data_IF_514725704246
#
_entry.id   IF_514725704246
#
_cell.length_a   1.000
_cell.length_b   1.000
_cell.length_c   1.000
_cell.angle_alpha   90.00
_cell.angle_beta   90.00
_cell.angle_gamma   90.00
#
_symmetry.space_group_name_H-M   'P 1'
#
loop_
_entity.id
_entity.type
_entity.pdbx_description
1 polymer ?
#
# COMPACT_ATOMS: atom_id res chain seq x y z
N UNK A 1 -15.61 -8.89 24.42
CA UNK A 1 -15.90 -7.73 23.05
C UNK A 1 -13.89 -7.61 23.66
N UNK A 2 -13.01 -8.42 21.96
CA UNK A 2 -11.74 -7.87 21.43
C UNK A 2 -11.83 -6.20 21.72
N UNK A 3 -11.53 -5.59 22.65
CA UNK A 3 -11.44 -4.01 22.94
C UNK A 3 -10.23 -3.32 22.05
N UNK A 4 -9.06 -4.19 22.01
CA UNK A 4 -8.00 -3.80 20.94
C UNK A 4 -8.29 -3.62 19.32
N UNK A 5 -9.36 -4.50 19.25
CA UNK A 5 -10.34 -4.07 17.76
C UNK A 5 -10.44 -2.80 17.18
N UNK A 6 -11.10 -2.64 18.40
CA UNK A 6 -12.22 -1.25 18.02
C UNK A 6 -10.91 0.09 18.54
N UNK A 7 -10.11 0.02 19.34
CA UNK A 7 -9.28 1.08 19.44
C UNK A 7 -8.00 1.13 18.70
N UNK A 8 -8.31 0.07 17.88
CA UNK A 8 -7.51 0.13 16.64
C UNK A 8 -7.62 0.97 15.10
N UNK A 9 -9.19 0.49 15.35
CA UNK A 9 -10.31 1.19 14.33
C UNK A 9 -10.43 2.78 14.85
N UNK A 10 -10.52 2.81 16.04
CA UNK A 10 -10.72 4.47 15.79
C UNK A 10 -9.48 5.23 15.97
N UNK A 11 -8.06 4.58 16.56
CA UNK A 11 -6.84 5.46 16.37
C UNK A 11 -6.63 5.47 14.68
N UNK A 12 -6.86 4.90 14.00
CA UNK A 12 -6.82 4.94 12.06
C UNK A 12 -8.17 5.77 11.72
N UNK A 13 -9.21 5.72 12.16
CA UNK A 13 -10.12 6.27 11.82
C UNK A 13 -9.76 8.44 12.10
N UNK A 14 -9.04 8.73 13.44
CA UNK A 14 -8.69 9.75 13.99
C UNK A 14 -7.67 9.79 12.81
N UNK A 15 -6.57 9.27 12.65
CA UNK A 15 -5.37 9.10 11.76
C UNK A 15 -6.05 9.88 10.05
N UNK A 16 -6.98 9.09 9.90
CA UNK A 16 -7.52 9.38 8.49
C UNK A 16 -8.33 10.75 8.33
N UNK A 17 -9.28 10.99 9.52
CA UNK A 17 -9.83 12.25 9.78
C UNK A 17 -8.76 13.59 9.89
N UNK A 18 -7.90 13.62 10.47
CA UNK A 18 -6.86 14.70 10.51
C UNK A 18 -5.74 14.58 8.55
N UNK A 19 -5.72 13.84 8.45
CA UNK A 19 -4.88 13.69 7.58
C UNK A 19 -5.63 14.07 6.60
N UNK A 20 -7.19 13.84 6.12
CA UNK A 20 -7.57 14.28 5.19
C UNK A 20 -7.79 16.16 5.22
N UNK A 21 -7.65 16.89 6.47
CA UNK A 21 -7.58 17.92 6.24
C UNK A 21 -5.86 18.29 6.15
N UNK A 22 -5.47 18.10 6.24
CA UNK A 22 -3.81 18.15 5.91
C UNK A 22 -3.74 17.97 5.03
N UNK A 23 -4.49 17.05 3.80
CA UNK A 23 -4.12 16.41 2.51
C UNK A 23 -4.64 17.58 1.67
N UNK A 24 -5.41 18.79 2.24
CA UNK A 24 -6.12 20.15 1.48
C UNK A 24 -4.72 20.86 1.23
N UNK A 25 -3.25 20.94 2.03
CA UNK A 25 -2.05 21.41 1.64
C UNK A 25 -1.92 20.73 0.67
N UNK A 26 -1.27 21.45 -0.90
CA UNK A 26 -0.48 21.12 -1.84
C UNK A 26 1.03 20.17 -1.10
N UNK A 27 1.72 21.19 -0.11
CA UNK A 27 3.66 20.63 -0.07
C UNK A 27 2.88 19.45 1.16
N UNK A 28 1.87 19.23 1.63
CA UNK A 28 2.08 18.03 2.71
C UNK A 28 1.89 16.85 1.87
N UNK A 29 2.34 15.92 1.25
CA UNK A 29 3.01 15.22 0.33
C UNK A 29 2.78 13.63 1.44
N UNK A 30 3.36 14.23 2.64
CA UNK A 30 2.97 13.06 3.75
C UNK A 30 1.84 13.10 4.57
N UNK A 31 0.93 13.73 4.48
CA UNK A 31 -0.16 14.01 4.89
C UNK A 31 -1.29 12.50 3.57
N UNK A 32 -0.86 12.72 2.53
CA UNK A 32 -1.45 11.67 1.15
C UNK A 32 -0.60 10.35 1.79
N UNK A 33 0.25 9.99 2.10
CA UNK A 33 1.15 8.76 2.88
C UNK A 33 0.35 8.39 3.94
N UNK A 34 0.11 9.33 4.73
CA UNK A 34 -0.59 8.92 6.32
C UNK A 34 -1.81 8.30 6.39
N UNK A 35 -2.37 8.92 5.18
CA UNK A 35 -4.16 8.56 5.07
C UNK A 35 -3.95 7.42 4.21
N UNK A 36 -3.07 6.98 3.39
CA UNK A 36 -2.85 5.86 2.59
C UNK A 36 -2.79 4.61 3.51
N UNK A 37 -1.65 4.75 4.21
CA UNK A 37 -1.42 3.71 5.44
C UNK A 37 -2.45 3.15 6.08
N UNK A 38 -3.14 4.37 6.66
CA UNK A 38 -4.65 4.02 7.10
C UNK A 38 -5.76 3.51 6.82
N UNK A 39 -5.67 3.92 5.14
CA UNK A 39 -6.88 3.45 4.84
C UNK A 39 -6.61 1.66 4.76
N UNK A 40 -5.29 1.32 4.04
CA UNK A 40 -4.65 -0.08 4.02
C UNK A 40 -4.74 -1.09 5.32
N UNK A 41 -4.70 -0.29 6.37
CA UNK A 41 -5.03 -0.97 8.14
C UNK A 41 -6.54 -1.15 7.60
N UNK A 42 -7.03 0.00 7.11
CA UNK A 42 -8.93 -0.09 7.87
C UNK A 42 -9.54 -1.46 6.80
N UNK A 43 -8.55 -1.52 5.48
CA UNK A 43 -8.85 -2.84 4.67
C UNK A 43 -9.01 -4.10 5.70
N UNK A 44 -7.79 -4.32 5.90
CA UNK A 44 -7.50 -5.63 6.40
C UNK A 44 -8.20 -5.92 7.62
N UNK A 45 -8.62 -4.63 8.45
CA UNK A 45 -9.53 -4.74 9.70
C UNK A 45 -11.24 -5.12 8.97
N UNK A 46 -11.40 -4.74 7.80
CA UNK A 46 -12.50 -4.73 7.08
C UNK A 46 -12.99 -6.23 6.62
N UNK A 47 -11.76 -6.91 5.72
CA UNK A 47 -11.59 -8.43 5.95
C UNK A 47 -11.66 -9.38 6.85
N UNK A 48 -11.29 -9.08 8.17
CA UNK A 48 -11.35 -9.73 9.30
C UNK A 48 -12.98 -9.75 9.72
N UNK A 49 -13.31 -8.68 10.09
CA UNK A 49 -14.90 -8.28 10.47
C UNK A 49 -15.67 -9.33 9.35
N UNK A 50 -15.20 -9.22 8.30
CA UNK A 50 -16.25 -9.95 7.31
C UNK A 50 -16.03 -11.82 8.12
N UNK A 51 -14.67 -11.99 8.35
CA UNK A 51 -14.69 -13.65 8.80
C UNK A 51 -15.46 -13.74 10.01
N UNK A 52 -15.17 -12.67 11.17
CA UNK A 52 -15.71 -12.56 12.15
C UNK A 52 -17.38 -12.76 12.12
N UNK A 53 -18.06 -11.88 11.09
CA UNK A 53 -19.72 -11.91 11.04
C UNK A 53 -20.29 -13.26 10.26
N UNK A 54 -18.92 -14.15 9.58
CA UNK A 54 -19.25 -15.06 8.59
C UNK A 54 -19.92 -14.32 7.36
N UNK A 55 -19.14 -13.79 6.68
CA UNK A 55 -19.63 -12.71 5.35
C UNK A 55 -21.17 -12.13 5.79
N UNK A 56 -21.29 -11.47 6.86
CA UNK A 56 -22.56 -11.05 7.12
C UNK A 56 -22.02 -9.58 7.08
N UNK A 57 -20.80 -8.77 7.86
CA UNK A 57 -20.53 -7.71 7.39
C UNK A 57 -19.81 -7.56 5.90
N UNK A 58 -20.23 -6.25 5.58
CA UNK A 58 -19.96 -5.65 3.85
C UNK A 58 -18.87 -5.26 4.09
N UNK A 59 -17.59 -5.67 3.93
CA UNK A 59 -16.21 -4.88 4.07
C UNK A 59 -16.33 -4.13 2.60
N UNK A 60 -16.31 -4.60 1.77
CA UNK A 60 -16.65 -3.70 0.54
C UNK A 60 -17.41 -2.50 0.63
N UNK A 61 -18.60 -2.72 0.60
CA UNK A 61 -19.31 -1.89 0.78
C UNK A 61 -19.06 -0.67 1.73
N UNK A 62 -18.60 -1.03 3.05
CA UNK A 62 -18.53 -0.55 4.51
C UNK A 62 -17.54 0.64 4.20
N UNK A 63 -16.33 -0.02 3.26
CA UNK A 63 -15.21 0.89 2.88
C UNK A 63 -15.63 1.90 1.44
N UNK A 64 -16.82 1.77 0.79
CA UNK A 64 -16.92 2.09 -0.81
C UNK A 64 -16.47 3.53 -0.73
N UNK A 65 -16.41 4.18 0.09
CA UNK A 65 -16.51 5.49 -0.34
C UNK A 65 -14.61 6.08 0.02
N UNK A 66 -14.22 5.54 1.13
CA UNK A 66 -12.97 5.57 1.38
C UNK A 66 -12.34 5.22 0.31
N UNK A 67 -12.44 4.05 -0.14
CA UNK A 67 -11.43 3.33 -1.50
C UNK A 67 -11.77 4.46 -2.65
N UNK A 68 -12.99 5.05 -3.08
CA UNK A 68 -12.75 6.25 -4.07
C UNK A 68 -11.63 7.20 -4.04
N UNK A 69 -11.56 7.46 -2.52
CA UNK A 69 -10.12 8.78 -2.06
C UNK A 69 -9.34 7.50 -2.33
N UNK A 70 -9.02 6.54 -2.02
CA UNK A 70 -7.81 5.93 -1.88
C UNK A 70 -7.23 5.59 -3.18
N UNK A 71 -7.91 5.57 -4.18
CA UNK A 71 -7.55 5.02 -5.46
C UNK A 71 -7.41 6.55 -6.17
N UNK A 72 -8.00 7.83 -5.85
CA UNK A 72 -7.13 8.90 -5.91
C UNK A 72 -5.97 9.63 -5.76
N UNK A 73 -5.80 9.39 -4.25
CA UNK A 73 -4.58 9.96 -3.82
C UNK A 73 -3.63 8.81 -4.17
N UNK A 74 -3.83 7.63 -4.82
CA UNK A 74 -3.02 6.76 -4.77
C UNK A 74 -2.31 6.78 -6.27
N UNK A 75 -3.05 7.09 -7.23
CA UNK A 75 -2.55 8.06 -8.77
C UNK A 75 -1.70 9.05 -7.99
N UNK A 76 -2.03 10.19 -7.04
CA UNK A 76 -1.22 11.23 -6.59
C UNK A 76 -0.09 11.05 -6.19
N UNK A 77 0.28 9.87 -5.17
CA UNK A 77 1.34 9.59 -4.51
C UNK A 77 2.15 9.05 -5.27
N UNK A 78 2.18 7.91 -6.46
CA UNK A 78 2.81 7.15 -7.48
C UNK A 78 3.66 8.64 -8.18
N UNK A 79 2.77 9.29 -8.33
CA UNK A 79 3.90 10.65 -9.04
C UNK A 79 4.60 11.28 -8.26
N UNK A 80 3.71 11.31 -7.10
CA UNK A 80 5.09 12.77 -5.95
C UNK A 80 6.00 11.22 -5.72
N UNK A 81 6.14 10.21 -5.45
CA UNK A 81 7.19 9.38 -5.18
C UNK A 81 8.24 9.23 -6.43
N UNK A 82 7.38 8.56 -7.34
CA UNK A 82 8.29 8.86 -9.25
C UNK A 82 8.96 10.47 -9.45
N UNK A 83 8.43 11.50 -8.87
CA UNK A 83 8.55 12.85 -9.05
C UNK A 83 10.16 13.52 -8.21
N UNK A 84 9.63 12.52 -7.21
CA UNK A 84 11.08 13.29 -5.47
C UNK A 84 11.95 12.25 -6.24
N UNK A 85 11.79 10.65 -6.50
CA UNK A 85 12.95 10.07 -7.17
C UNK A 85 13.86 10.79 -7.94
N UNK A 86 13.27 11.65 -9.18
CA UNK A 86 14.18 11.69 -10.17
C UNK A 86 14.89 12.86 -9.72
N UNK A 87 14.49 13.59 -9.11
CA UNK A 87 14.88 15.13 -8.50
C UNK A 87 16.15 14.30 -7.61
N UNK A 88 15.88 13.24 -6.63
CA UNK A 88 17.07 12.88 -6.10
C UNK A 88 17.84 11.91 -6.35
N UNK A 89 18.09 11.54 -7.82
CA UNK A 89 19.22 11.06 -8.42
C UNK A 89 20.25 12.70 -8.97
N UNK A 90 19.57 13.60 -9.19
CA UNK A 90 20.77 14.88 -9.70
C UNK A 90 20.46 14.85 -10.95
N UNK A 91 20.22 14.41 -11.89
CA UNK A 91 20.48 14.10 -13.38
C UNK A 91 20.29 15.83 -13.93
N UNK A 92 20.69 16.50 -14.12
CA UNK A 92 20.60 17.94 -14.78
C UNK A 92 19.60 18.19 -16.30
N UNK A 93 19.76 16.68 -16.76
CA UNK A 93 18.51 16.62 -18.05
C UNK A 93 17.64 16.06 -17.81
N UNK A 94 17.06 15.90 -16.70
CA UNK A 94 16.05 15.49 -15.92
C UNK A 94 14.71 16.71 -16.39
N UNK A 95 15.53 18.09 -16.06
CA UNK A 95 13.94 18.92 -16.12
C UNK A 95 13.03 19.03 -16.71
N UNK A 96 13.13 19.11 -17.99
CA UNK A 96 12.14 18.99 -18.73
C UNK A 96 10.66 17.83 -18.43
N UNK A 97 11.48 16.39 -18.26
CA UNK A 97 10.78 15.35 -17.36
C UNK A 97 10.33 15.71 -16.03
N UNK A 98 10.89 16.25 -15.05
CA UNK A 98 10.75 16.58 -13.84
C UNK A 98 9.24 17.91 -14.12
N UNK A 99 9.56 18.68 -15.59
CA UNK A 99 8.25 20.02 -15.57
C UNK A 99 6.84 19.40 -15.75
N UNK A 100 7.21 18.09 -16.90
CA UNK A 100 5.64 17.71 -17.28
C UNK A 100 5.30 16.14 -16.04
N UNK A 101 5.88 15.95 -15.15
CA UNK A 101 5.59 15.50 -14.14
C UNK A 101 4.94 16.24 -12.78
N UNK A 102 5.36 17.67 -13.01
CA UNK A 102 4.65 18.46 -11.78
C UNK A 102 3.17 18.72 -12.81
N UNK A 103 3.39 18.65 -14.17
CA UNK A 103 1.47 18.90 -14.60
C UNK A 103 0.57 17.95 -14.35
N UNK A 104 1.55 16.51 -14.01
CA UNK A 104 0.52 14.97 -14.23
C UNK A 104 -0.02 15.22 -12.78
N UNK A 105 1.11 15.90 -11.86
CA UNK A 105 0.66 15.91 -10.09
C UNK A 105 -0.12 17.20 -9.92
N UNK A 106 -0.38 18.23 -10.05
CA UNK A 106 -1.38 19.31 -10.22
C UNK A 106 -2.40 18.89 -10.97
N UNK A 107 -2.66 18.33 -11.91
CA UNK A 107 -3.87 17.57 -12.85
C UNK A 107 -4.78 16.04 -11.88
N UNK A 108 -3.41 15.34 -11.02
CA UNK A 108 -4.44 14.60 -10.08
C UNK A 108 -4.61 15.27 -9.10
N UNK A 109 -3.96 15.91 -8.48
CA UNK A 109 -4.27 16.92 -7.43
C UNK A 109 -5.13 17.81 -7.57
N UNK A 110 -6.19 18.07 -8.26
CA UNK A 110 -7.43 18.34 -8.49
C UNK A 110 -8.77 17.94 -8.66
N UNK A 111 -7.94 16.31 -9.59
CA UNK A 111 -9.05 15.27 -8.99
C UNK A 111 -9.16 14.50 -8.14
N UNK A 112 -8.43 14.78 -6.94
CA UNK A 112 -8.08 13.86 -5.59
C UNK A 112 -8.45 15.24 -4.50
N UNK A 113 -8.97 16.54 -4.80
CA UNK A 113 -9.65 17.26 -3.90
C UNK A 113 -10.96 17.39 -4.21
N UNK A 114 -11.52 17.43 -5.69
CA UNK A 114 -13.03 17.17 -6.04
C UNK A 114 -13.41 15.62 -5.29
N UNK A 115 -12.62 14.49 -5.33
CA UNK A 115 -12.88 13.62 -4.54
C UNK A 115 -13.18 13.63 -3.04
N UNK A 116 -11.86 14.75 -3.10
CA UNK A 116 -11.87 14.86 -0.80
C UNK A 116 -13.48 15.71 -0.70
N UNK A 117 -14.05 16.70 -1.52
CA UNK A 117 -15.09 17.48 -1.32
C UNK A 117 -16.24 16.69 -1.75
N UNK A 118 -16.08 15.45 -2.29
CA UNK A 118 -17.76 14.58 -2.40
C UNK A 118 -17.65 13.67 -0.96
N UNK A 119 -16.47 13.43 -0.02
CA UNK A 119 -16.26 12.30 1.04
C UNK A 119 -17.17 12.83 1.80
N UNK A 120 -18.22 11.88 2.47
CA UNK A 120 -18.86 12.17 3.63
C UNK A 120 -18.37 11.63 4.81
N UNK A 121 -17.71 11.79 5.70
CA UNK A 121 -17.12 11.55 7.16
C UNK A 121 -17.89 10.32 7.58
N UNK A 122 -19.63 10.33 7.39
CA UNK A 122 -20.02 9.58 7.84
C UNK A 122 -19.91 8.25 7.67
N UNK A 123 -19.74 7.36 6.32
CA UNK A 123 -19.32 6.35 5.91
C UNK A 123 -18.10 5.80 7.02
N UNK A 124 -17.11 6.61 7.52
CA UNK A 124 -16.53 5.67 8.39
C UNK A 124 -17.08 5.83 10.10
N UNK A 125 -17.97 6.45 10.48
CA UNK A 125 -18.63 6.40 12.11
C UNK A 125 -19.66 5.25 11.23
N UNK A 126 -20.42 5.18 9.99
CA UNK A 126 -21.27 4.12 10.45
C UNK A 126 -20.21 2.49 10.29
N UNK A 127 -19.02 2.27 9.68
CA UNK A 127 -18.36 1.74 9.69
C UNK A 127 -17.99 0.84 11.04
N UNK A 128 -17.99 2.38 12.10
CA UNK A 128 -17.38 1.95 13.42
C UNK A 128 -18.54 1.33 14.39
N UNK A 129 -19.39 2.02 14.50
CA UNK A 129 -21.16 1.65 15.14
C UNK A 129 -21.22 0.07 14.12
N UNK A 130 -21.28 -0.41 13.22
CA UNK A 130 -21.40 -1.79 12.71
C UNK A 130 -19.80 -2.85 13.49
N UNK A 131 -19.02 -2.68 13.35
CA UNK A 131 -17.76 -2.87 13.85
C UNK A 131 -18.17 -3.08 15.35
N UNK A 132 -18.61 -2.46 16.48
CA UNK A 132 -18.88 -2.28 17.46
C UNK A 132 -19.65 -3.13 17.79
N UNK A 133 -20.82 -3.08 17.07
CA UNK A 133 -22.02 -3.99 17.44
C UNK A 133 -21.75 -5.11 17.24
N UNK A 134 -20.46 -5.72 16.01
CA UNK A 134 -20.33 -6.68 15.54
C UNK A 134 -19.64 -7.25 16.95
N UNK A 135 -18.49 -6.99 17.21
CA UNK A 135 -17.90 -6.84 18.53
C UNK A 135 -18.38 -7.24 19.45
N UNK A 136 -19.68 -6.73 19.94
CA UNK A 136 -20.56 -7.04 21.48
C UNK A 136 -20.79 -8.55 21.73
N UNK A 137 -20.64 -9.74 20.57
CA UNK A 137 -21.10 -10.95 21.11
C UNK A 137 -19.85 -11.50 20.61
N UNK A 138 -18.59 -11.34 19.75
CA UNK A 138 -17.50 -11.67 19.93
C UNK A 138 -16.42 -11.78 21.40
N UNK A 139 -15.93 -13.28 21.56
CA UNK A 139 -15.47 -13.49 22.27
C UNK A 139 -13.91 -13.42 22.21
N UNK A 140 -12.52 -12.61 23.19
CA UNK A 140 -11.34 -12.45 22.48
C UNK A 140 -10.71 -13.81 21.75
N UNK A 141 -11.16 -15.36 22.46
CA UNK A 141 -11.06 -16.58 21.79
C UNK A 141 -11.36 -16.59 20.11
N UNK A 142 -12.61 -16.74 20.00
CA UNK A 142 -13.23 -15.91 18.29
C UNK A 142 -12.30 -15.30 17.47
N UNK A 143 -11.93 -13.70 18.29
CA UNK A 143 -11.74 -12.75 17.34
C UNK A 143 -10.10 -13.62 16.81
N UNK A 144 -9.26 -13.76 17.59
CA UNK A 144 -8.06 -14.53 17.78
C UNK A 144 -7.97 -15.86 16.61
N UNK A 145 -9.07 -16.82 16.53
CA UNK A 145 -9.51 -17.86 15.89
C UNK A 145 -9.37 -17.52 13.90
N UNK A 146 -10.17 -16.37 14.12
CA UNK A 146 -10.62 -15.57 12.83
C UNK A 146 -9.20 -15.04 12.41
N UNK A 147 -8.44 -14.03 13.59
CA UNK A 147 -7.20 -14.18 13.14
C UNK A 147 -6.18 -15.25 12.80
N UNK A 148 -6.07 -16.59 13.08
CA UNK A 148 -5.26 -17.22 13.02
C UNK A 148 -5.78 -17.75 11.30
N UNK A 149 -7.24 -17.86 11.02
CA UNK A 149 -7.52 -17.99 9.59
C UNK A 149 -7.57 -17.39 8.36
N UNK A 150 -7.48 -16.04 8.83
CA UNK A 150 -6.90 -15.09 8.05
C UNK A 150 -5.24 -15.02 7.60
N UNK A 151 -4.46 -15.01 8.68
CA UNK A 151 -3.21 -15.11 8.90
C UNK A 151 -2.98 -16.42 7.34
N UNK A 152 -3.53 -17.68 7.82
CA UNK A 152 -3.26 -18.99 7.36
C UNK A 152 -4.02 -18.60 5.60
N UNK A 153 -5.13 -17.85 5.24
CA UNK A 153 -5.20 -17.73 4.26
C UNK A 153 -4.15 -16.72 3.58
N UNK A 154 -3.20 -15.83 4.28
CA UNK A 154 -2.29 -14.59 3.36
C UNK A 154 -1.25 -15.90 3.20
N UNK A 155 -1.04 -16.46 3.87
CA UNK A 155 0.35 -17.68 3.50
C UNK A 155 -0.27 -18.55 2.17
N UNK A 156 -1.13 -18.88 2.11
CA UNK A 156 -1.44 -19.39 1.08
C UNK A 156 -1.50 -18.94 0.20
N UNK A 157 -1.74 -17.77 0.05
CA UNK A 157 -1.99 -17.21 -1.40
C UNK A 157 -1.07 -16.43 -1.50
N UNK A 158 0.33 -16.45 -0.74
CA UNK A 158 1.78 -16.04 -0.97
C UNK A 158 2.41 -17.05 -1.68
N UNK A 159 2.21 -18.41 -1.16
CA UNK A 159 2.51 -19.53 -1.56
C UNK A 159 1.96 -19.88 -2.97
N UNK A 160 0.89 -19.66 -3.23
CA UNK A 160 -0.04 -19.63 -4.38
C UNK A 160 1.11 -18.59 -6.07
N UNK A 161 0.59 -17.54 -5.07
CA UNK A 161 1.38 -16.03 -6.09
C UNK A 161 2.83 -16.95 -6.02
N UNK A 162 3.83 -16.91 -5.60
CA UNK A 162 5.15 -17.47 -6.02
C UNK A 162 4.80 -18.84 -7.00
N UNK A 163 4.58 -19.38 -6.98
CA UNK A 163 4.57 -20.51 -8.39
C UNK A 163 3.50 -19.74 -9.80
N UNK A 164 2.94 -18.81 -9.60
CA UNK A 164 2.00 -18.34 -10.57
C UNK A 164 2.30 -17.11 -11.10
N UNK A 165 1.65 -16.98 -12.33
CA UNK A 165 1.93 -15.66 -13.38
C UNK A 165 3.52 -15.46 -13.61
N UNK A 166 3.27 -13.75 -14.28
CA UNK A 166 4.65 -13.13 -14.80
C UNK A 166 5.20 -12.30 -13.32
N UNK A 167 6.42 -12.34 -13.84
CA UNK A 167 7.31 -12.00 -12.30
C UNK A 167 7.10 -10.78 -11.56
N UNK A 168 6.73 -9.64 -12.25
CA UNK A 168 7.08 -8.54 -11.77
C UNK A 168 5.08 -8.09 -11.08
N UNK A 169 4.26 -9.16 -11.86
CA UNK A 169 3.18 -8.72 -10.79
C UNK A 169 2.63 -9.70 -10.19
N UNK A 170 3.42 -11.09 -10.08
CA UNK A 170 3.91 -11.82 -8.77
C UNK A 170 4.18 -11.15 -7.65
N UNK A 171 5.48 -10.27 -7.72
CA UNK A 171 6.30 -9.60 -6.85
C UNK A 171 5.28 -8.68 -5.82
N UNK A 172 5.08 -7.74 -7.00
CA UNK A 172 3.87 -6.34 -6.39
C UNK A 172 2.66 -7.17 -5.29
N UNK A 173 1.86 -8.64 -5.80
CA UNK A 173 0.91 -8.90 -5.17
C UNK A 173 1.49 -9.55 -3.76
N UNK A 174 2.75 -10.61 -3.87
CA UNK A 174 3.33 -11.07 -3.07
C UNK A 174 3.36 -10.01 -1.72
N UNK A 175 3.97 -8.96 -2.13
CA UNK A 175 4.43 -7.50 -1.18
C UNK A 175 3.30 -6.66 -1.15
N UNK A 176 2.01 -7.03 -1.20
CA UNK A 176 0.72 -6.67 -0.96
C UNK A 176 0.08 -7.35 0.53
N UNK A 177 0.43 -8.99 -0.26
CA UNK A 177 -0.14 -9.57 0.92
C UNK A 177 0.95 -9.94 2.37
N UNK A 178 2.09 -9.50 2.50
CA UNK A 178 3.15 -8.99 2.96
C UNK A 178 2.76 -7.95 4.10
N UNK A 179 2.71 -7.08 3.46
CA UNK A 179 2.16 -5.63 3.81
C UNK A 179 0.20 -6.09 4.79
N UNK A 180 -0.23 -6.69 4.80
CA UNK A 180 -1.72 -7.21 4.99
C UNK A 180 -1.32 -8.14 6.22
N UNK A 181 0.20 -9.34 6.16
CA UNK A 181 0.64 -10.07 7.53
C UNK A 181 0.86 -9.02 8.31
N UNK A 182 1.72 -7.92 8.17
CA UNK A 182 2.28 -6.95 9.48
C UNK A 182 1.21 -6.23 9.91
N UNK A 183 0.37 -6.00 8.80
CA UNK A 183 -0.99 -4.86 9.60
C UNK A 183 -2.14 -5.80 10.47
N UNK A 184 -2.19 -7.04 9.73
CA UNK A 184 -3.02 -8.27 10.85
C UNK A 184 -2.05 -8.36 12.04
N UNK A 185 -0.96 -8.27 11.98
CA UNK A 185 0.09 -8.34 13.46
C UNK A 185 -0.04 -7.54 14.10
N UNK A 186 -0.40 -5.76 13.59
CA UNK A 186 -0.47 -4.78 14.44
C UNK A 186 -1.85 -4.93 15.29
N UNK A 187 -2.99 -4.88 14.45
CA UNK A 187 -4.26 -5.23 14.63
C UNK A 187 -4.62 -6.32 16.76
N UNK A 188 -3.58 -7.33 16.44
CA UNK A 188 -3.64 -8.08 17.26
C UNK A 188 -2.60 -7.52 18.19
N UNK A 189 -1.75 -6.50 18.29
CA UNK A 189 -0.98 -6.40 19.19
C UNK A 189 0.32 -7.33 19.51
N UNK A 190 0.31 -8.00 18.43
CA UNK A 190 1.75 -8.93 18.08
C UNK A 190 0.73 -10.38 19.16
N UNK A 191 -0.29 -10.56 19.29
CA UNK A 191 -1.11 -11.89 19.81
C UNK A 191 -1.10 -12.90 18.93
N UNK A 192 -0.55 -12.42 17.46
CA UNK A 192 -0.68 -13.64 16.69
C UNK A 192 0.56 -14.61 16.44
N UNK A 193 1.20 -15.51 16.19
CA UNK A 193 2.24 -16.04 16.17
C UNK A 193 2.74 -16.39 14.26
N UNK A 194 2.90 -15.09 13.89
CA UNK A 194 3.03 -14.78 12.64
C UNK A 194 3.98 -15.55 12.25
N UNK A 195 5.54 -15.61 13.39
CA UNK A 195 6.32 -16.34 12.75
C UNK A 195 6.04 -17.66 12.36
N UNK A 196 5.37 -18.77 12.95
CA UNK A 196 4.47 -20.19 13.15
C UNK A 196 4.38 -20.28 11.29
N UNK A 197 3.96 -19.31 10.76
CA UNK A 197 2.94 -19.48 9.45
C UNK A 197 3.99 -19.07 8.46
N UNK A 198 4.71 -18.03 8.40
CA UNK A 198 4.98 -17.13 7.53
C UNK A 198 6.76 -17.28 7.68
N UNK A 199 7.20 -18.17 8.44
CA UNK A 199 8.71 -18.47 8.91
C UNK A 199 9.84 -17.09 8.75
N UNK A 200 8.93 -16.00 8.89
CA UNK A 200 10.10 -14.20 8.88
C UNK A 200 9.46 -13.69 10.11
N UNK A 201 10.19 -13.10 10.99
CA UNK A 201 9.99 -12.50 12.05
C UNK A 201 9.74 -11.14 11.91
N UNK A 202 8.55 -10.61 12.18
CA UNK A 202 7.48 -9.26 12.38
C UNK A 202 8.58 -8.07 11.67
N UNK A 203 10.09 -7.79 12.24
CA UNK A 203 11.15 -6.76 12.03
C UNK A 203 11.94 -7.23 10.36
N UNK A 204 12.01 -9.05 10.16
CA UNK A 204 12.40 -8.98 8.76
C UNK A 204 11.25 -8.72 7.91
N UNK A 205 10.00 -9.02 7.99
CA UNK A 205 9.26 -8.63 7.16
C UNK A 205 9.19 -6.75 6.54
N UNK A 206 9.18 -6.46 7.59
CA UNK A 206 9.37 -5.19 7.60
C UNK A 206 10.16 -4.09 6.58
N UNK A 207 11.36 -5.13 6.96
CA UNK A 207 12.99 -4.49 6.20
C UNK A 207 12.45 -4.65 4.47
N UNK A 208 11.95 -6.18 4.33
CA UNK A 208 11.43 -6.93 3.25
C UNK A 208 10.22 -5.91 2.67
N UNK A 209 9.65 -5.17 3.67
CA UNK A 209 8.42 -4.72 2.78
C UNK A 209 9.32 -3.08 2.22
N UNK A 210 10.30 -2.89 2.25
CA UNK A 210 10.95 -1.52 2.68
C UNK A 210 11.68 -2.00 1.11
N UNK A 211 12.31 -3.17 0.76
CA UNK A 211 13.33 -3.82 0.62
C UNK A 211 12.11 -3.42 -1.38
N UNK A 212 10.65 -4.38 -0.95
CA UNK A 212 9.88 -4.84 -1.82
C UNK A 212 9.08 -3.25 -2.34
N UNK A 213 9.48 -2.32 -1.28
CA UNK A 213 8.95 -0.67 -1.88
C UNK A 213 9.96 -0.24 -2.65
N UNK A 214 11.21 -0.53 -2.54
CA UNK A 214 12.39 0.43 -3.53
C UNK A 214 12.01 0.00 -5.04
N UNK A 215 12.19 -1.44 -4.81
CA UNK A 215 12.23 -2.63 -5.99
C UNK A 215 10.93 -1.72 -6.94
N UNK A 216 9.52 -1.51 -6.34
CA UNK A 216 8.60 -0.86 -7.07
C UNK A 216 8.43 0.50 -7.51
N UNK A 217 8.94 0.94 -6.55
CA UNK A 217 8.63 2.53 -6.80
C UNK A 217 10.27 2.34 -7.89
N UNK A 218 10.81 1.84 -7.95
CA UNK A 218 12.47 2.21 -9.48
C UNK A 218 11.73 1.11 -10.52
N UNK A 219 10.71 0.14 -10.49
CA UNK A 219 9.62 -0.22 -12.17
C UNK A 219 9.00 0.87 -12.36
N UNK A 220 8.35 1.84 -10.95
CA UNK A 220 7.09 2.65 -11.61
C UNK A 220 8.17 4.01 -12.60
N UNK A 221 8.97 4.34 -11.91
CA UNK A 221 9.79 5.39 -12.84
C UNK A 221 10.58 4.63 -13.55
N UNK A 222 10.85 3.37 -13.92
CA UNK A 222 11.06 3.03 -15.46
C UNK A 222 10.33 2.89 -16.20
N UNK A 223 8.61 2.45 -16.12
CA UNK A 223 7.41 2.25 -17.10
C UNK A 223 7.21 3.45 -17.37
N UNK A 224 7.63 4.85 -16.18
CA UNK A 224 6.63 6.04 -16.71
C UNK A 224 7.92 6.92 -17.85
N UNK A 225 9.37 6.78 -17.68
CA UNK A 225 10.21 6.84 -18.19
C UNK A 225 10.15 6.88 -19.76
N UNK A 226 9.65 5.45 -19.65
CA UNK A 226 9.69 4.62 -20.91
C UNK A 226 9.13 4.80 -21.85
N UNK A 227 7.26 5.82 -20.98
CA UNK A 227 6.43 6.43 -22.13
C UNK A 227 7.27 7.81 -22.49
N UNK A 228 7.67 8.38 -21.22
CA UNK A 228 8.66 9.84 -21.76
C UNK A 228 9.34 9.86 -23.48
N UNK A 229 10.13 8.75 -23.17
CA UNK A 229 11.16 8.46 -23.96
C UNK A 229 10.71 8.32 -25.82
N UNK A 230 9.35 7.52 -25.46
CA UNK A 230 8.62 7.00 -26.51
C UNK A 230 7.52 8.14 -27.02
N UNK A 231 7.35 9.14 -26.36
CA UNK A 231 6.27 9.96 -26.55
C UNK A 231 7.73 11.73 -27.34
N UNK A 232 8.78 11.53 -27.18
CA UNK A 232 9.98 12.66 -27.07
C UNK A 232 11.08 11.86 -27.94
N UNK A 233 10.75 11.25 -28.79
CA UNK A 233 12.52 10.57 -29.12
C UNK A 233 13.09 11.56 -30.09
N UNK A 234 13.14 12.53 -30.03
CA UNK A 234 14.26 13.50 -30.87
C UNK A 234 14.03 14.74 -29.38
N UNK A 235 13.91 14.52 -28.08
CA UNK A 235 14.20 15.43 -27.12
C UNK A 235 16.34 15.31 -26.98
N UNK A 236 16.53 16.56 -26.80
CA UNK A 236 18.03 16.60 -27.30
C UNK A 236 18.83 15.93 -25.99
N UNK A 237 18.12 15.65 -24.79
CA UNK A 237 18.55 14.70 -23.59
C UNK A 237 18.63 13.23 -23.67
N UNK A 238 18.17 12.95 -24.97
CA UNK A 238 17.81 11.21 -25.10
C UNK A 238 19.00 10.46 -24.68
N UNK A 239 20.00 10.80 -24.42
CA UNK A 239 21.04 9.99 -24.57
C UNK A 239 21.21 9.35 -22.66
N UNK A 240 21.29 10.60 -22.61
CA UNK A 240 21.83 10.86 -20.74
C UNK A 240 20.29 10.28 -20.61
N UNK A 241 19.27 10.61 -20.94
CA UNK A 241 17.78 10.00 -20.38
C UNK A 241 17.87 7.99 -20.31
N UNK A 242 18.52 7.38 -21.71
CA UNK A 242 18.85 6.42 -21.80
C UNK A 242 19.87 5.56 -20.53
N UNK A 243 21.05 6.39 -20.37
CA UNK A 243 21.90 6.03 -19.52
C UNK A 243 20.96 5.83 -18.30
N UNK A 244 20.74 6.70 -17.71
CA UNK A 244 19.83 6.87 -16.35
C UNK A 244 18.65 5.73 -16.66
N UNK A 245 17.96 5.39 -17.57
CA UNK A 245 17.18 4.31 -17.89
C UNK A 245 17.73 2.90 -17.55
N UNK A 246 18.99 2.81 -18.34
CA UNK A 246 19.64 1.54 -18.24
C UNK A 246 19.84 1.41 -16.52
N UNK A 247 21.01 2.34 -16.12
CA UNK A 247 21.07 2.11 -14.26
C UNK A 247 20.03 1.85 -13.26
N UNK A 248 18.75 2.90 -13.88
CA UNK A 248 17.57 2.02 -13.31
C UNK A 248 16.78 0.40 -13.57
N UNK A 249 17.22 0.26 -14.19
CA UNK A 249 16.87 -1.59 -14.88
C UNK A 249 17.81 -2.30 -14.15
N UNK A 250 19.39 -1.80 -14.04
CA UNK A 250 20.04 -2.68 -13.31
C UNK A 250 19.63 -2.83 -11.68
N UNK A 251 19.16 -1.20 -10.96
CA UNK A 251 19.42 -1.11 -10.07
C UNK A 251 17.99 -1.89 -9.56
N UNK A 252 16.69 -1.85 -10.04
CA UNK A 252 15.31 -2.49 -10.46
C UNK A 252 15.61 -4.61 -10.37
N UNK A 253 16.33 -4.78 -11.13
CA UNK A 253 16.58 -6.23 -11.13
C UNK A 253 17.75 -6.56 -10.23
N UNK A 254 18.53 -6.15 -9.47
CA UNK A 254 18.93 -5.91 -8.14
C UNK A 254 17.98 -6.47 -6.94
N UNK A 255 17.38 -5.57 -6.79
CA UNK A 255 16.20 -5.58 -5.71
C UNK A 255 15.14 -6.04 -5.90
N UNK A 256 14.97 -6.93 -7.51
CA UNK A 256 14.27 -7.60 -7.34
C UNK A 256 14.89 -9.11 -7.03
N UNK A 257 15.95 -9.29 -7.36
CA UNK A 257 16.80 -10.62 -7.05
C UNK A 257 16.86 -10.78 -5.34
N UNK A 258 17.58 -10.03 -4.87
CA UNK A 258 17.48 -9.88 -3.47
C UNK A 258 16.36 -9.87 -2.65
N UNK A 259 14.84 -9.34 -3.29
CA UNK A 259 13.57 -9.96 -2.56
C UNK A 259 13.47 -10.87 -2.97
N UNK A 260 13.67 -11.85 -4.47
CA UNK A 260 13.03 -13.14 -4.45
C UNK A 260 14.33 -14.10 -3.95
N UNK A 261 15.28 -13.80 -3.57
CA UNK A 261 16.06 -14.24 -2.47
C UNK A 261 15.55 -14.67 -1.01
N UNK A 262 15.50 -13.61 -0.76
CA UNK A 262 15.24 -13.38 0.23
C UNK A 262 13.61 -14.15 0.50
N UNK A 263 12.83 -14.10 -0.12
CA UNK A 263 11.34 -14.95 -0.31
C UNK A 263 11.88 -16.75 -0.08
N UNK A 264 12.45 -17.02 -0.81
CA UNK A 264 13.00 -18.27 -1.45
C UNK A 264 13.99 -18.91 0.18
N UNK A 265 14.43 -18.26 0.36
CA UNK A 265 15.53 -18.51 1.45
C UNK A 265 14.18 -18.90 2.85
N UNK A 266 13.93 -18.01 3.45
CA UNK A 266 13.21 -17.90 4.65
C UNK A 266 12.19 -17.32 4.89
N UNK A 267 10.64 -17.78 4.03
CA UNK A 267 9.34 -18.18 3.87
C UNK A 267 9.70 -19.76 3.31
N UNK A 268 10.75 -20.54 2.72
CA UNK A 268 10.07 -21.71 2.48
C UNK A 268 9.28 -21.64 1.18
N UNK A 269 9.39 -21.16 0.57
CA UNK A 269 8.45 -21.09 -0.60
C UNK A 269 9.05 -21.70 -1.90
#
# INVERSE_FOLDING_TARGET
>A
MPEYILEYFQKHQLIIEENLLMCRDPEDVEAIHNFRLSVKRLRVLARLSDLISGDVFDAKGSLREINKLFKRSGRLRDLQVTGQLMIDQQYEDLDPVIKLFDRRIAGQRVKFEKALDIFGKESLDEFGHKLKELLQNVTEKQAVACGHILLATLESDIHILFHGSTKEKRLHNIRTKLKDVIYLNNIFDGRLPVQDYIHISIERLRELGELAGAWHDSLNLEVDLGKYLRKHPDTGNINSLQEFMQELKVKKQGLSQEYVCILMNEMKV
#
